data_IF_230873351735
#
_entry.id   IF_230873351735
#
_cell.length_a   1.000
_cell.length_b   1.000
_cell.length_c   1.000
_cell.angle_alpha   90.00
_cell.angle_beta   90.00
_cell.angle_gamma   90.00
#
_symmetry.space_group_name_H-M   'P 1'
#
loop_
_entity.id
_entity.type
_entity.pdbx_description
1 polymer ?
#
# COMPACT_ATOMS: atom_id res chain seq x y z
N UNK A 1 -28.15 -8.03 2.98
CA UNK A 1 -27.05 -7.15 3.75
C UNK A 1 -25.69 -8.06 3.27
N UNK A 2 -24.50 -7.67 2.90
CA UNK A 2 -23.37 -8.23 2.42
C UNK A 2 -22.81 -8.14 4.36
N UNK A 3 -21.76 -9.52 4.16
CA UNK A 3 -21.48 -9.14 5.97
C UNK A 3 -20.05 -8.58 5.56
N UNK A 4 -19.64 -8.55 6.92
CA UNK A 4 -18.31 -7.73 6.93
C UNK A 4 -17.16 -8.41 6.11
N UNK A 5 -16.37 -7.36 5.59
CA UNK A 5 -15.50 -8.41 4.96
C UNK A 5 -14.48 -8.67 5.91
N UNK A 6 -13.61 -10.15 5.69
CA UNK A 6 -12.65 -10.58 6.56
C UNK A 6 -11.68 -9.95 6.65
N UNK A 7 -11.08 -10.29 8.04
CA UNK A 7 -9.33 -9.87 8.19
C UNK A 7 -8.39 -10.05 6.87
N UNK A 8 -8.70 -11.35 6.87
CA UNK A 8 -7.46 -11.65 6.02
C UNK A 8 -7.46 -11.45 4.35
N UNK A 9 -9.02 -11.01 3.59
CA UNK A 9 -9.24 -10.11 2.52
C UNK A 9 -8.60 -8.89 2.63
N UNK A 10 -8.63 -8.01 3.78
CA UNK A 10 -9.02 -6.27 3.67
C UNK A 10 -6.81 -6.74 3.67
N UNK A 11 -6.31 -7.58 4.46
CA UNK A 11 -4.99 -7.33 4.64
C UNK A 11 -4.42 -8.02 3.06
N UNK A 12 -4.58 -9.52 2.41
CA UNK A 12 -4.34 -9.51 1.43
C UNK A 12 -4.60 -7.86 0.01
N UNK A 13 -5.83 -7.43 0.44
CA UNK A 13 -5.96 -6.46 -0.42
C UNK A 13 -4.99 -5.20 0.17
N UNK A 14 -4.80 -4.50 0.96
CA UNK A 14 -4.06 -3.67 1.33
C UNK A 14 -2.55 -4.15 1.07
N UNK A 15 -2.23 -5.59 1.19
CA UNK A 15 -0.84 -5.87 0.54
C UNK A 15 -0.42 -5.62 -1.62
N UNK A 16 -1.57 -5.31 -1.94
CA UNK A 16 -1.73 -6.00 -3.50
C UNK A 16 -1.73 -4.26 -3.65
N UNK A 17 -2.04 -3.37 -2.66
CA UNK A 17 -2.69 -1.55 -3.31
C UNK A 17 -0.94 -1.10 -2.76
N UNK A 18 -0.52 -1.83 -1.61
CA UNK A 18 1.06 -1.41 -1.46
C UNK A 18 2.08 -1.44 -2.66
N UNK A 19 1.87 -3.05 -2.81
CA UNK A 19 3.10 -3.32 -3.68
C UNK A 19 2.40 -2.34 -5.02
N UNK A 20 1.12 -2.36 -5.55
CA UNK A 20 1.07 -1.29 -6.92
C UNK A 20 1.45 -0.09 -6.97
N UNK A 21 1.26 0.54 -5.57
CA UNK A 21 1.62 1.76 -5.59
C UNK A 21 3.05 2.60 -5.47
N UNK A 22 3.93 1.37 -4.78
CA UNK A 22 5.18 1.32 -4.80
C UNK A 22 5.54 1.06 -6.14
N UNK A 23 5.39 0.20 -6.82
CA UNK A 23 5.40 -0.19 -8.22
C UNK A 23 5.69 1.33 -8.93
N UNK A 24 4.15 1.65 -8.91
CA UNK A 24 3.86 3.09 -9.79
C UNK A 24 4.74 4.13 -9.85
N UNK A 25 4.72 4.54 -7.99
CA UNK A 25 6.45 5.37 -7.97
C UNK A 25 7.98 4.88 -8.42
N UNK A 26 7.72 3.79 -8.59
CA UNK A 26 9.45 3.59 -8.90
C UNK A 26 9.34 3.92 -10.24
N UNK A 27 8.42 2.77 -11.30
CA UNK A 27 8.20 2.92 -12.62
C UNK A 27 8.15 4.81 -13.25
N UNK A 28 7.66 6.00 -12.36
CA UNK A 28 7.32 6.84 -12.43
C UNK A 28 9.07 7.70 -11.89
N UNK A 29 9.56 7.40 -11.18
CA UNK A 29 11.19 8.09 -11.18
C UNK A 29 11.77 7.21 -12.68
N UNK A 30 12.01 5.92 -13.19
CA UNK A 30 12.42 6.05 -14.22
C UNK A 30 11.81 6.18 -15.64
N UNK A 31 10.72 6.60 -15.93
CA UNK A 31 9.96 7.24 -16.86
C UNK A 31 10.40 8.98 -17.20
N UNK A 32 10.35 9.10 -16.15
CA UNK A 32 11.21 10.92 -15.88
C UNK A 32 12.68 10.92 -16.22
N UNK A 33 13.66 9.59 -15.75
CA UNK A 33 15.25 9.25 -15.95
C UNK A 33 15.01 9.32 -17.54
N UNK A 34 13.81 8.47 -18.14
CA UNK A 34 14.27 8.70 -19.99
C UNK A 34 13.81 9.89 -19.96
N UNK A 35 12.90 10.55 -19.54
CA UNK A 35 12.44 11.86 -20.63
C UNK A 35 13.92 13.04 -20.38
N UNK A 36 14.81 12.51 -19.73
CA UNK A 36 16.07 13.37 -19.60
C UNK A 36 17.31 12.82 -20.36
N UNK A 37 17.33 11.59 -21.21
CA UNK A 37 17.78 11.36 -22.01
C UNK A 37 18.83 10.64 -21.38
N UNK A 38 18.77 10.23 -19.81
CA UNK A 38 19.82 9.72 -19.18
C UNK A 38 19.80 8.00 -19.22
N UNK A 39 21.70 7.53 -19.17
CA UNK A 39 21.55 6.30 -19.78
C UNK A 39 21.11 5.01 -19.08
N UNK A 40 20.72 4.19 -19.55
CA UNK A 40 20.11 3.21 -19.24
C UNK A 40 20.26 2.73 -17.42
N UNK A 41 21.91 2.62 -16.97
CA UNK A 41 22.49 2.80 -15.91
C UNK A 41 21.36 3.13 -14.74
N UNK A 42 20.76 4.54 -15.00
CA UNK A 42 20.69 5.97 -14.69
C UNK A 42 19.53 5.94 -14.31
N UNK A 43 18.32 5.01 -15.21
CA UNK A 43 17.18 4.80 -15.23
C UNK A 43 16.79 4.10 -14.34
N UNK A 44 17.71 2.44 -14.37
CA UNK A 44 17.53 1.52 -13.38
C UNK A 44 17.87 2.21 -11.91
N UNK A 45 18.69 2.77 -11.73
CA UNK A 45 19.11 3.53 -10.41
C UNK A 45 17.86 4.43 -10.00
N UNK A 46 17.26 5.35 -10.81
CA UNK A 46 15.99 6.01 -10.41
C UNK A 46 14.69 5.05 -10.37
N UNK A 47 14.65 4.05 -10.84
CA UNK A 47 13.48 3.27 -10.43
C UNK A 47 13.83 2.55 -9.05
N UNK A 48 14.98 1.81 -9.02
CA UNK A 48 15.41 1.57 -7.45
C UNK A 48 15.56 2.12 -6.52
N UNK A 49 15.73 3.78 -6.95
CA UNK A 49 15.80 4.79 -5.51
C UNK A 49 14.21 4.82 -5.28
N UNK A 50 13.50 5.28 -6.44
CA UNK A 50 12.04 5.36 -6.71
C UNK A 50 11.28 3.97 -5.90
N UNK A 51 11.66 2.70 -5.58
CA UNK A 51 11.54 1.93 -4.49
C UNK A 51 11.73 1.14 -3.15
N UNK A 52 12.92 1.99 -3.36
CA UNK A 52 13.69 1.83 -1.77
C UNK A 52 12.63 3.18 -1.25
N UNK A 53 12.92 4.24 -1.65
CA UNK A 53 12.23 5.41 -1.22
C UNK A 53 10.46 4.82 -0.70
N UNK A 54 9.90 5.27 -2.30
CA UNK A 54 8.51 4.49 -2.26
C UNK A 54 7.70 3.33 -1.24
N UNK A 55 8.49 2.50 -1.40
CA UNK A 55 8.08 1.23 -0.62
C UNK A 55 8.13 1.81 1.22
N UNK A 56 8.78 2.62 2.02
CA UNK A 56 8.75 2.32 3.20
C UNK A 56 7.47 3.58 3.12
N UNK A 57 7.49 4.70 2.54
CA UNK A 57 6.33 6.09 2.60
C UNK A 57 5.19 5.16 2.50
N UNK A 58 5.02 4.55 1.71
CA UNK A 58 3.50 3.09 0.98
C UNK A 58 3.18 2.49 2.40
N UNK A 59 4.28 2.16 3.39
CA UNK A 59 3.73 1.04 4.39
C UNK A 59 3.82 1.85 5.19
N UNK A 60 4.25 3.05 5.68
CA UNK A 60 3.90 4.04 6.98
C UNK A 60 2.36 4.75 6.40
N UNK A 61 2.33 4.94 4.98
CA UNK A 61 1.28 5.91 4.90
C UNK A 61 -0.37 4.86 4.81
N UNK A 62 -0.59 3.79 4.57
CA UNK A 62 -1.40 2.53 4.28
C UNK A 62 -0.98 1.72 5.44
N UNK A 63 -1.95 2.22 6.77
CA UNK A 63 -1.96 0.98 8.11
C UNK A 63 -2.28 -0.38 7.36
N UNK A 64 -1.76 -1.50 7.95
CA UNK A 64 -2.51 -2.71 7.72
C UNK A 64 -3.42 -2.88 8.70
N UNK A 65 -4.43 -4.02 8.49
CA UNK A 65 -5.41 -3.90 9.32
C UNK A 65 -5.24 -4.12 11.13
N UNK A 66 -4.30 -4.26 11.53
CA UNK A 66 -3.98 -4.51 12.87
C UNK A 66 -4.42 -3.36 13.94
N UNK A 67 -5.26 -2.77 13.59
CA UNK A 67 -5.56 -1.65 14.71
C UNK A 67 -7.19 -1.15 15.05
N UNK A 68 -7.92 -1.73 13.86
CA UNK A 68 -9.82 -1.22 14.42
C UNK A 68 -9.78 -3.43 14.29
N UNK A 69 -9.31 -3.48 15.79
CA UNK A 69 -10.43 -4.03 16.63
C UNK A 69 -11.51 -3.53 16.44
N UNK A 70 -12.92 -4.48 15.75
CA UNK A 70 -13.97 -4.10 16.18
C UNK A 70 -13.99 -4.32 17.61
N UNK A 71 -14.59 -2.86 17.73
CA UNK A 71 -14.86 -3.17 19.35
C UNK A 71 -16.05 -3.85 19.77
N UNK A 72 -16.22 -4.95 19.90
CA UNK A 72 -17.06 -5.60 20.48
C UNK A 72 -18.28 -4.75 20.56
N UNK A 73 -19.72 -5.03 19.57
CA UNK A 73 -20.33 -4.16 19.61
C UNK A 73 -20.35 -4.69 21.43
N UNK A 74 -20.36 -3.86 22.73
CA UNK A 74 -21.32 -4.78 23.69
C UNK A 74 -22.77 -4.93 23.42
N UNK A 75 -23.37 -6.55 23.63
CA UNK A 75 -24.51 -6.76 23.22
C UNK A 75 -25.15 -5.90 23.92
N UNK A 76 -26.23 -4.98 22.79
CA UNK A 76 -27.39 -4.46 23.23
C UNK A 76 -28.38 -5.45 23.53
N UNK A 77 -28.37 -6.58 24.33
CA UNK A 77 -28.92 -7.30 24.80
C UNK A 77 -29.17 -7.10 26.65
N UNK A 78 -29.02 -5.72 26.96
CA UNK A 78 -29.73 -5.44 28.20
C UNK A 78 -30.54 -4.14 27.86
N UNK A 79 -31.34 -4.31 27.58
CA UNK A 79 -32.86 -3.53 27.60
C UNK A 79 -34.25 -4.18 27.26
N UNK A 80 -34.64 -5.18 28.45
CA UNK A 80 -35.80 -5.42 28.24
C UNK A 80 -36.80 -4.52 28.32
#
# INVERSE_FOLDING_TARGET
MVGPISSAERDSFAFRVKVGLTALIALSAGLIAVQTDAPLTAVLAAIAAGAVVGAPLVWFTIPGSGGRKQREQPEREFRK
#
